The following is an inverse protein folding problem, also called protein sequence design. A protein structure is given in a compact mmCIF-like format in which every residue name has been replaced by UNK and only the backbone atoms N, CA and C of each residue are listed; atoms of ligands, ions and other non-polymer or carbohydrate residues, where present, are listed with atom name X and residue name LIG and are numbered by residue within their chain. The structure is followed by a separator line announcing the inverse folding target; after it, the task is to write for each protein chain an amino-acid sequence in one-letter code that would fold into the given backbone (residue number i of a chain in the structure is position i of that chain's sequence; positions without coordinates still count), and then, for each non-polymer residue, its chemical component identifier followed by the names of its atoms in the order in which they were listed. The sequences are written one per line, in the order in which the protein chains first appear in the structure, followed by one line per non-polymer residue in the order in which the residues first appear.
data_IF_049182726071
#
_entry.id   IF_049182726071
#
_cell.length_a   1.000
_cell.length_b   1.000
_cell.length_c   1.000
_cell.angle_alpha   90.00
_cell.angle_beta   90.00
_cell.angle_gamma   90.00
#
_symmetry.space_group_name_H-M   'P 1'
#
loop_
_entity.id
_entity.type
_entity.pdbx_description
1 polymer ?
#
# COMPACT_ATOMS: atom_id res chain seq x y z
N UNK A 1 27.39 -30.49 -0.51
CA UNK A 1 26.36 -30.60 -1.62
C UNK A 1 25.24 -31.40 -0.97
N UNK A 2 24.31 -30.03 -0.59
CA UNK A 2 23.03 -30.76 -0.14
C UNK A 2 21.86 -31.38 -0.61
N UNK A 3 20.71 -32.19 -0.94
CA UNK A 3 20.20 -32.87 -1.85
C UNK A 3 18.44 -32.17 -1.21
N UNK A 4 17.85 -32.70 -2.41
CA UNK A 4 16.02 -32.40 -1.87
C UNK A 4 16.25 -32.45 -0.16
N UNK A 5 15.57 -31.69 0.35
CA UNK A 5 15.20 -31.51 2.13
C UNK A 5 13.49 -30.98 1.74
N UNK A 6 13.18 -32.18 2.66
CA UNK A 6 11.93 -31.89 2.94
C UNK A 6 11.26 -31.92 4.90
N UNK A 7 10.85 -30.69 5.13
CA UNK A 7 11.04 -30.29 6.83
C UNK A 7 9.16 -30.14 6.82
N UNK A 8 8.46 -31.65 7.71
CA UNK A 8 7.40 -31.98 7.27
C UNK A 8 7.06 -31.70 9.13
N UNK A 9 5.45 -30.48 9.24
CA UNK A 9 4.98 -30.82 10.01
C UNK A 9 3.58 -31.53 10.14
N UNK A 10 3.17 -31.17 11.45
CA UNK A 10 2.53 -30.12 12.46
C UNK A 10 3.89 -30.33 12.98
N UNK A 11 4.66 -29.74 13.42
CA UNK A 11 5.39 -29.36 14.75
C UNK A 11 5.18 -29.47 16.01
N UNK A 12 5.94 -30.13 16.81
CA UNK A 12 5.17 -30.29 18.51
C UNK A 12 5.82 -28.67 19.45
N UNK A 13 6.85 -27.82 18.49
CA UNK A 13 7.02 -26.79 19.13
C UNK A 13 6.41 -25.90 18.30
N UNK A 14 5.43 -24.83 19.00
CA UNK A 14 5.51 -23.04 18.35
C UNK A 14 6.39 -22.38 17.29
N UNK A 15 7.48 -22.59 17.98
CA UNK A 15 8.53 -21.88 17.42
C UNK A 15 9.79 -22.86 16.91
N UNK A 16 9.93 -23.10 15.43
CA UNK A 16 11.18 -24.01 14.63
C UNK A 16 11.92 -23.10 14.27
N UNK A 17 12.93 -22.96 14.94
CA UNK A 17 14.14 -22.00 14.33
C UNK A 17 15.35 -23.14 13.31
N UNK A 18 15.58 -22.05 12.15
CA UNK A 18 16.37 -22.94 11.48
C UNK A 18 17.70 -21.50 10.81
N UNK A 19 18.72 -22.01 11.21
CA UNK A 19 19.83 -20.72 11.43
C UNK A 19 20.90 -21.37 9.88
N UNK A 20 20.78 -20.65 8.77
CA UNK A 20 21.97 -20.24 8.09
C UNK A 20 22.85 -19.58 8.42
N UNK A 21 23.78 -20.05 8.50
CA UNK A 21 25.23 -19.20 9.11
C UNK A 21 25.91 -19.62 8.09
N UNK A 22 26.26 -20.50 6.99
CA UNK A 22 27.36 -20.95 6.16
C UNK A 22 26.58 -20.75 5.05
N UNK A 23 27.21 -21.28 3.98
CA UNK A 23 26.94 -21.15 2.50
C UNK A 23 26.45 -22.97 1.70
N UNK A 24 24.98 -22.96 1.62
CA UNK A 24 24.16 -24.22 1.36
C UNK A 24 24.45 -24.27 0.10
N UNK A 25 24.90 -25.28 -0.79
CA UNK A 25 24.87 -25.41 -2.25
C UNK A 25 24.59 -26.85 -2.62
N UNK A 26 23.20 -26.12 -3.82
CA UNK A 26 22.58 -27.31 -4.64
C UNK A 26 23.20 -28.00 -5.05
N UNK A 27 22.30 -29.07 -5.88
CA UNK A 27 23.19 -29.88 -7.01
C UNK A 27 23.60 -29.13 -8.25
N UNK A 28 24.49 -29.68 -9.24
CA UNK A 28 25.16 -28.75 -10.15
C UNK A 28 24.12 -29.49 -11.27
N UNK A 29 23.84 -30.65 -11.21
CA UNK A 29 22.95 -31.05 -12.21
C UNK A 29 21.69 -32.62 -11.82
N UNK A 30 20.97 -32.41 -12.76
CA UNK A 30 19.68 -33.01 -12.05
C UNK A 30 20.06 -34.92 -12.26
N UNK A 31 21.33 -35.05 -12.31
CA UNK A 31 21.49 -36.35 -12.42
C UNK A 31 22.33 -36.51 -11.18
N UNK A 32 22.64 -35.59 -10.36
CA UNK A 32 22.96 -35.52 -9.31
C UNK A 32 21.82 -35.33 -8.21
N UNK A 33 20.56 -35.25 -8.53
CA UNK A 33 19.25 -35.21 -8.13
C UNK A 33 18.55 -35.90 -7.61
N UNK A 34 18.13 -37.12 -6.85
CA UNK A 34 17.90 -38.02 -6.33
C UNK A 34 16.31 -37.98 -6.25
N UNK A 35 15.42 -37.07 -6.68
CA UNK A 35 13.78 -37.11 -6.00
C UNK A 35 13.29 -36.14 -6.98
N UNK A 36 13.09 -36.57 -8.53
CA UNK A 36 12.74 -35.56 -9.68
C UNK A 36 11.41 -35.16 -9.25
N UNK A 37 10.56 -35.55 -8.18
CA UNK A 37 9.07 -35.53 -7.73
C UNK A 37 8.89 -34.35 -7.12
N UNK A 38 9.96 -33.61 -6.48
CA UNK A 38 9.33 -32.21 -5.96
C UNK A 38 10.23 -30.99 -7.06
N UNK A 39 8.55 -30.37 -7.28
CA UNK A 39 9.93 -29.08 -8.11
C UNK A 39 10.24 -28.36 -7.09
N UNK A 40 10.67 -28.40 -5.60
CA UNK A 40 11.37 -27.11 -5.25
C UNK A 40 12.72 -28.22 -4.03
N UNK A 41 13.67 -27.24 -4.40
CA UNK A 41 14.77 -27.50 -3.04
C UNK A 41 14.61 -27.81 -1.73
N UNK A 42 14.44 -26.68 -1.12
CA UNK A 42 13.99 -26.88 0.59
C UNK A 42 12.25 -26.87 0.72
N UNK A 43 12.00 -27.58 0.99
CA UNK A 43 10.34 -27.53 1.36
C UNK A 43 9.99 -27.88 2.75
N UNK A 44 9.02 -26.67 3.09
CA UNK A 44 8.88 -26.69 4.19
C UNK A 44 7.29 -26.95 4.18
N UNK A 45 6.78 -27.84 4.58
CA UNK A 45 5.18 -28.12 4.74
C UNK A 45 4.46 -28.25 6.05
N UNK A 46 3.21 -27.43 6.33
CA UNK A 46 2.89 -27.31 7.80
C UNK A 46 4.17 -27.02 9.09
N UNK A 47 4.52 -26.58 8.60
CA UNK A 47 5.91 -26.14 9.77
C UNK A 47 5.03 -24.28 10.43
N UNK A 48 4.70 -24.33 11.10
CA UNK A 48 3.83 -23.10 11.78
C UNK A 48 4.95 -22.89 12.71
N UNK A 49 5.24 -21.51 12.79
CA UNK A 49 5.92 -20.65 13.37
C UNK A 49 7.78 -20.81 13.20
N UNK A 50 7.87 -21.02 11.94
CA UNK A 50 9.35 -21.13 11.39
C UNK A 50 9.54 -19.96 11.37
N UNK A 51 10.91 -20.01 11.95
CA UNK A 51 11.82 -19.06 11.90
C UNK A 51 13.34 -18.96 11.22
N UNK A 52 13.14 -18.28 10.02
CA UNK A 52 14.64 -19.04 9.01
C UNK A 52 15.20 -17.61 9.14
N UNK A 53 16.91 -17.77 9.69
CA UNK A 53 17.50 -16.53 9.49
C UNK A 53 18.96 -16.92 9.78
N UNK A 54 19.74 -15.71 9.50
CA UNK A 54 21.23 -15.75 9.49
C UNK A 54 22.01 -15.30 8.63
N UNK A 55 23.29 -14.78 8.70
CA UNK A 55 23.83 -14.35 7.41
C UNK A 55 24.76 -14.88 6.43
N UNK A 56 23.92 -16.14 6.63
CA UNK A 56 24.32 -17.50 5.56
C UNK A 56 23.93 -17.19 4.22
N UNK A 57 24.24 -17.64 3.34
CA UNK A 57 23.90 -18.03 1.74
C UNK A 57 23.33 -19.61 1.16
N UNK A 58 22.10 -19.46 0.36
CA UNK A 58 21.50 -20.67 -0.34
C UNK A 58 21.63 -20.50 -1.91
N UNK A 59 22.62 -20.99 -1.84
CA UNK A 59 22.86 -20.95 -3.46
C UNK A 59 22.74 -22.07 -4.28
N UNK A 60 21.65 -21.56 -5.43
CA UNK A 60 21.20 -22.95 -6.21
C UNK A 60 22.03 -23.18 -6.99
N UNK A 61 23.05 -22.84 -7.63
CA UNK A 61 23.71 -22.92 -9.17
C UNK A 61 22.85 -23.28 -10.05
N UNK A 62 21.93 -21.94 -10.63
CA UNK A 62 21.39 -21.55 -11.80
C UNK A 62 22.05 -22.30 -13.26
N UNK A 63 21.36 -23.47 -13.14
CA UNK A 63 21.46 -23.86 -14.77
C UNK A 63 20.75 -25.14 -14.48
N UNK A 64 19.81 -25.28 -13.84
CA UNK A 64 18.49 -26.31 -13.93
C UNK A 64 17.16 -26.72 -13.06
N UNK A 65 16.23 -27.69 -13.31
CA UNK A 65 15.05 -26.98 -13.42
C UNK A 65 14.03 -26.82 -12.36
N UNK A 66 14.32 -26.72 -11.21
CA UNK A 66 13.62 -26.34 -9.93
C UNK A 66 13.64 -25.02 -9.03
N UNK A 67 12.18 -24.71 -8.11
CA UNK A 67 12.63 -23.56 -7.49
C UNK A 67 13.40 -23.67 -5.91
N UNK A 68 13.82 -22.36 -5.26
CA UNK A 68 14.87 -22.70 -4.42
C UNK A 68 14.28 -23.01 -2.70
N UNK A 69 13.15 -22.61 -2.92
CA UNK A 69 12.61 -22.60 -1.50
C UNK A 69 11.05 -22.33 -1.73
N UNK A 70 10.13 -22.83 -0.61
CA UNK A 70 8.90 -23.33 -1.03
C UNK A 70 7.97 -23.88 0.79
N UNK A 71 7.37 -22.90 0.68
CA UNK A 71 6.50 -22.86 1.93
C UNK A 71 5.06 -22.68 1.58
N UNK A 72 4.54 -24.22 2.30
CA UNK A 72 3.33 -24.51 2.09
C UNK A 72 2.53 -25.17 3.54
N UNK A 73 1.69 -24.20 3.50
CA UNK A 73 0.48 -24.80 4.66
C UNK A 73 1.03 -24.20 6.11
N UNK A 74 2.57 -22.94 5.91
CA UNK A 74 3.32 -22.54 7.52
C UNK A 74 3.08 -21.11 7.72
N UNK A 75 1.98 -21.58 8.58
CA UNK A 75 1.47 -20.19 9.24
C UNK A 75 2.75 -19.56 10.46
N UNK A 76 2.33 -18.28 10.51
CA UNK A 76 3.16 -17.62 11.23
C UNK A 76 4.82 -17.45 10.77
N UNK A 77 5.02 -17.66 9.61
CA UNK A 77 7.05 -17.65 9.40
C UNK A 77 7.61 -16.36 9.47
N UNK A 78 8.74 -16.45 9.68
CA UNK A 78 9.55 -15.25 9.88
C UNK A 78 10.92 -15.75 8.79
N UNK A 79 10.91 -15.29 7.85
CA UNK A 79 12.14 -15.02 7.05
C UNK A 79 13.26 -14.13 6.95
N UNK A 80 14.25 -13.83 7.42
CA UNK A 80 15.15 -12.73 7.52
C UNK A 80 16.75 -13.15 7.41
N UNK A 81 17.35 -11.93 7.22
CA UNK A 81 18.55 -11.30 7.05
C UNK A 81 19.64 -12.45 6.29
N UNK A 82 19.02 -13.44 5.67
CA UNK A 82 19.75 -14.39 4.40
C UNK A 82 19.52 -13.91 2.89
N UNK A 83 20.76 -14.79 2.58
CA UNK A 83 20.82 -14.22 1.08
C UNK A 83 20.64 -15.85 0.08
N UNK A 84 19.28 -15.65 -0.72
CA UNK A 84 19.58 -16.68 -1.46
C UNK A 84 20.28 -16.20 -2.87
N UNK A 85 20.71 -16.73 -4.04
CA UNK A 85 21.22 -16.83 -5.61
C UNK A 85 21.43 -17.73 -6.21
N UNK A 86 21.42 -17.64 -7.56
CA UNK A 86 21.17 -18.02 -8.89
C UNK A 86 20.03 -19.45 -8.25
N UNK A 87 18.84 -19.06 -8.17
CA UNK A 87 18.01 -20.18 -8.30
C UNK A 87 17.54 -20.60 -9.73
N UNK A 88 17.19 -21.61 -10.29
CA UNK A 88 17.24 -21.93 -11.09
C UNK A 88 15.78 -21.57 -12.17
N UNK A 89 14.34 -21.29 -11.23
CA UNK A 89 13.04 -20.37 -11.63
C UNK A 89 13.21 -20.06 -9.93
N UNK A 90 12.17 -19.99 -9.41
CA UNK A 90 11.64 -19.04 -8.79
C UNK A 90 12.42 -19.26 -7.38
N UNK A 91 12.85 -17.95 -6.09
CA UNK A 91 13.67 -18.14 -5.55
C UNK A 91 12.91 -18.50 -3.78
N UNK A 92 11.63 -17.77 -3.85
CA UNK A 92 10.65 -18.31 -2.72
C UNK A 92 9.39 -18.92 -2.95
N UNK A 93 8.45 -19.25 -2.94
CA UNK A 93 7.43 -19.64 -3.25
C UNK A 93 6.57 -20.01 -1.67
N UNK A 94 5.23 -19.14 -1.36
CA UNK A 94 4.30 -19.24 -0.72
C UNK A 94 3.13 -19.66 -0.83
N UNK A 95 2.67 -20.57 -0.31
CA UNK A 95 1.43 -21.21 -1.05
C UNK A 95 0.46 -21.34 0.48
N UNK A 96 -0.88 -21.19 0.43
CA UNK A 96 -1.59 -21.62 1.16
C UNK A 96 -1.22 -21.22 2.96
N UNK A 97 -0.46 -19.91 3.06
CA UNK A 97 0.11 -19.81 4.36
C UNK A 97 -0.50 -18.51 4.88
N UNK A 98 -0.79 -18.24 6.52
CA UNK A 98 -1.14 -17.20 7.58
C UNK A 98 -0.34 -16.66 7.66
N UNK A 99 -0.32 -15.42 7.95
CA UNK A 99 0.66 -14.81 8.50
C UNK A 99 2.19 -15.23 8.35
N UNK A 100 2.84 -14.56 8.14
CA UNK A 100 4.21 -14.67 7.91
C UNK A 100 4.83 -12.83 7.41
N UNK A 101 6.51 -12.80 7.66
CA UNK A 101 6.83 -12.00 7.44
C UNK A 101 8.40 -12.27 6.76
N UNK A 102 8.80 -11.29 6.11
CA UNK A 102 9.91 -12.00 5.58
C UNK A 102 10.59 -9.95 5.31
N UNK A 103 11.94 -10.24 5.73
CA UNK A 103 12.72 -8.98 5.88
C UNK A 103 14.41 -8.43 5.65
N UNK A 104 14.89 -7.47 5.32
CA UNK A 104 15.92 -7.72 5.12
C UNK A 104 16.75 -9.35 4.43
N UNK A 105 16.31 -9.68 3.88
CA UNK A 105 16.76 -10.47 2.34
C UNK A 105 17.59 -10.04 1.36
N UNK A 106 18.34 -10.89 1.10
CA UNK A 106 18.76 -10.55 -0.73
C UNK A 106 18.49 -11.83 -1.31
N UNK A 107 18.00 -11.71 -2.88
CA UNK A 107 18.20 -12.39 -3.81
C UNK A 107 18.95 -11.77 -4.61
N UNK A 108 19.55 -12.95 -5.59
CA UNK A 108 20.43 -12.64 -6.52
C UNK A 108 20.97 -13.31 -7.69
N UNK A 109 20.21 -12.80 -9.12
CA UNK A 109 20.29 -14.04 -9.57
C UNK A 109 20.35 -13.05 -11.08
N UNK A 110 21.35 -13.33 -12.47
CA UNK A 110 21.61 -13.02 -13.23
C UNK A 110 20.07 -12.13 -14.67
N UNK A 111 20.31 -10.86 -14.55
CA UNK A 111 19.23 -10.44 -15.56
C UNK A 111 18.93 -10.81 -16.47
N UNK A 112 19.53 -11.80 -17.20
CA UNK A 112 19.10 -12.43 -18.36
C UNK A 112 18.50 -14.57 -18.08
N UNK A 113 17.83 -14.57 -16.97
CA UNK A 113 18.48 -15.59 -16.17
C UNK A 113 16.40 -15.93 -15.65
N UNK A 114 16.08 -16.45 -16.81
CA UNK A 114 15.03 -16.79 -17.12
C UNK A 114 13.77 -17.37 -16.19
N UNK A 115 12.71 -16.90 -16.12
CA UNK A 115 11.48 -17.78 -14.77
C UNK A 115 12.30 -17.37 -13.30
N UNK A 116 13.13 -16.37 -13.33
CA UNK A 116 13.48 -16.68 -11.95
C UNK A 116 12.87 -15.52 -10.80
N UNK A 117 12.00 -15.57 -10.76
CA UNK A 117 11.18 -14.80 -9.48
C UNK A 117 11.77 -14.70 -8.31
N UNK A 118 11.33 -14.19 -7.71
CA UNK A 118 11.83 -13.29 -6.72
C UNK A 118 10.87 -14.24 -5.07
N UNK A 119 9.70 -13.51 -5.43
CA UNK A 119 8.73 -13.97 -4.39
C UNK A 119 7.69 -14.47 -5.10
N UNK A 120 7.52 -15.66 -4.97
CA UNK A 120 5.72 -15.93 -5.58
C UNK A 120 4.22 -16.11 -4.39
N UNK A 121 3.73 -15.91 -4.13
CA UNK A 121 2.84 -15.72 -3.36
C UNK A 121 1.35 -16.37 -4.04
N UNK A 122 0.81 -17.24 -3.20
CA UNK A 122 -0.91 -17.50 -3.87
C UNK A 122 -1.45 -18.47 -2.67
N UNK A 123 -2.59 -18.05 -2.97
CA UNK A 123 -3.78 -18.80 -1.66
C UNK A 123 -3.40 -18.03 -0.41
N UNK A 124 -2.78 -17.13 0.19
CA UNK A 124 -2.02 -16.58 1.06
C UNK A 124 -2.36 -15.21 1.60
N UNK A 125 -2.30 -15.29 3.35
CA UNK A 125 -2.87 -14.25 3.79
C UNK A 125 -2.22 -13.64 5.05
N UNK A 126 -2.25 -12.38 5.03
CA UNK A 126 -1.19 -11.64 6.25
C UNK A 126 -0.06 -11.81 5.69
N UNK A 127 0.68 -11.63 4.44
CA UNK A 127 2.21 -11.55 4.55
C UNK A 127 2.69 -10.16 3.84
N UNK A 128 3.67 -10.36 5.20
CA UNK A 128 4.83 -8.81 4.91
C UNK A 128 5.68 -9.26 4.52
N UNK A 129 6.25 -8.56 3.50
CA UNK A 129 7.78 -8.55 2.46
C UNK A 129 8.42 -6.60 3.02
N UNK A 130 9.68 -6.71 3.54
CA UNK A 130 9.93 -5.44 3.78
C UNK A 130 11.37 -5.28 3.51
N UNK A 131 11.88 -3.97 3.23
CA UNK A 131 13.30 -3.85 3.87
C UNK A 131 14.35 -4.71 2.87
N UNK A 132 13.90 -5.69 1.42
CA UNK A 132 14.68 -6.53 1.29
C UNK A 132 15.04 -6.37 -0.35
N UNK A 133 16.11 -6.31 -0.75
CA UNK A 133 16.88 -6.45 -2.23
C UNK A 133 16.72 -7.65 -3.09
N UNK A 134 15.47 -7.35 -4.02
CA UNK A 134 15.31 -8.65 -5.09
C UNK A 134 16.13 -8.12 -6.23
N UNK A 135 16.91 -8.91 -6.87
CA UNK A 135 17.66 -9.09 -8.16
C UNK A 135 17.21 -10.19 -8.43
N UNK A 136 16.78 -10.15 -10.09
CA UNK A 136 16.01 -11.63 -10.63
C UNK A 136 16.00 -11.12 -12.33
N UNK A 137 15.66 -12.07 -13.09
CA UNK A 137 15.79 -12.20 -14.71
C UNK A 137 14.21 -11.34 -14.67
N UNK A 138 13.06 -12.16 -13.72
CA UNK A 138 11.87 -12.16 -13.96
C UNK A 138 11.14 -11.59 -13.23
N UNK A 139 9.95 -12.04 -12.62
CA UNK A 139 9.30 -10.75 -11.71
C UNK A 139 9.61 -10.97 -10.20
N UNK A 140 9.81 -9.73 -9.60
CA UNK A 140 10.26 -9.52 -7.92
C UNK A 140 9.95 -9.95 -7.10
N UNK A 141 8.31 -9.80 -7.15
CA UNK A 141 7.27 -10.39 -6.65
C UNK A 141 6.18 -10.44 -7.28
N UNK A 142 5.70 -11.81 -7.12
CA UNK A 142 4.34 -12.45 -7.94
C UNK A 142 3.26 -12.39 -7.24
N UNK A 143 2.40 -12.06 -7.17
CA UNK A 143 1.43 -12.40 -6.43
C UNK A 143 0.10 -13.19 -6.79
N UNK A 144 -0.17 -14.05 -6.95
CA UNK A 144 -1.23 -14.87 -7.28
C UNK A 144 -2.49 -14.78 -6.87
N UNK A 145 -3.48 -15.29 -7.30
CA UNK A 145 -4.94 -15.46 -7.16
C UNK A 145 -4.79 -16.21 -5.45
N UNK A 146 -6.12 -16.06 -4.86
CA UNK A 146 -6.25 -16.21 -3.44
C UNK A 146 -5.63 -15.81 -2.03
N UNK A 147 -5.05 -15.00 -2.82
CA UNK A 147 -4.26 -13.75 -1.72
C UNK A 147 -5.31 -12.90 -1.55
N UNK A 148 -4.42 -12.10 0.01
CA UNK A 148 -5.58 -11.29 0.66
C UNK A 148 -4.52 -10.51 1.72
N UNK A 149 -4.55 -9.19 1.49
CA UNK A 149 -3.70 -8.80 3.11
C UNK A 149 -2.16 -9.09 3.11
N UNK A 150 -1.77 -8.88 1.76
CA UNK A 150 -0.51 -8.86 1.06
C UNK A 150 0.44 -7.28 1.20
N UNK A 151 1.01 -7.00 2.56
CA UNK A 151 2.14 -5.56 2.32
C UNK A 151 3.41 -5.73 2.17
N UNK A 152 3.94 -4.50 0.93
CA UNK A 152 5.31 -5.00 0.61
C UNK A 152 5.89 -4.01 0.44
N UNK A 153 6.80 -3.00 1.38
CA UNK A 153 7.28 -1.61 1.50
C UNK A 153 8.76 -2.22 1.91
N UNK A 154 9.17 -1.04 0.98
CA UNK A 154 11.13 -0.53 1.36
C UNK A 154 11.73 -2.06 0.51
N UNK A 155 11.43 -2.65 -0.55
CA UNK A 155 11.31 -3.32 -1.50
C UNK A 155 12.19 -2.61 -2.52
N UNK A 156 13.37 -3.01 -2.89
CA UNK A 156 14.43 -3.01 -4.14
C UNK A 156 13.82 -3.82 -5.31
N UNK A 157 13.56 -3.40 -5.96
CA UNK A 157 13.55 -4.75 -7.38
C UNK A 157 14.10 -4.38 -8.40
N UNK A 158 15.05 -4.87 -9.29
CA UNK A 158 15.69 -4.77 -10.35
C UNK A 158 17.17 -6.02 -10.51
N UNK A 159 16.68 -6.00 -11.54
CA UNK A 159 16.51 -6.04 -13.07
C UNK A 159 15.68 -6.38 -13.95
N UNK A 160 15.05 -7.14 -13.45
CA UNK A 160 14.06 -7.88 -13.87
C UNK A 160 12.60 -7.69 -14.16
N UNK A 161 11.62 -7.94 -14.21
CA UNK A 161 10.16 -7.62 -14.51
C UNK A 161 9.47 -6.42 -13.26
N UNK A 162 10.18 -6.63 -11.98
CA UNK A 162 9.12 -6.29 -10.88
C UNK A 162 7.95 -6.71 -10.60
N UNK A 163 6.82 -6.05 -10.36
CA UNK A 163 5.54 -6.83 -10.18
C UNK A 163 4.60 -5.87 -11.46
N UNK A 164 4.29 -7.26 -12.04
CA UNK A 164 3.12 -7.24 -13.56
C UNK A 164 1.53 -6.20 -13.17
N UNK A 165 1.14 -5.47 -14.02
CA UNK A 165 -0.31 -4.87 -13.85
C UNK A 165 -1.12 -6.19 -14.20
N UNK A 166 -1.09 -7.49 -15.08
CA UNK A 166 -1.66 -8.70 -14.61
C UNK A 166 -1.70 -9.17 -13.32
N UNK A 167 -0.49 -9.10 -12.68
CA UNK A 167 -0.92 -9.70 -11.12
C UNK A 167 -1.71 -8.52 -10.30
N UNK A 168 -1.04 -7.51 -10.62
CA UNK A 168 -2.19 -6.33 -9.57
C UNK A 168 -3.51 -6.60 -10.11
N UNK A 169 -4.01 -7.23 -11.22
CA UNK A 169 -5.61 -7.19 -11.81
C UNK A 169 -6.33 -8.12 -11.06
N UNK A 170 -5.03 -9.43 -10.99
CA UNK A 170 -5.65 -10.53 -10.65
C UNK A 170 -5.95 -10.29 -8.99
N UNK A 171 -4.92 -9.47 -8.10
CA UNK A 171 -4.93 -9.34 -7.08
C UNK A 171 -6.38 -8.40 -6.73
N UNK A 172 -6.38 -7.34 -7.44
CA UNK A 172 -7.55 -6.48 -7.30
C UNK A 172 -8.75 -6.79 -8.47
N UNK A 173 -9.04 -8.54 -8.12
CA UNK A 173 -10.03 -8.94 -9.23
C UNK A 173 -11.15 -8.23 -8.19
N UNK A 174 -11.68 -8.74 -7.17
CA UNK A 174 -12.73 -8.18 -6.56
C UNK A 174 -13.08 -7.04 -6.68
N UNK A 175 -12.50 -5.85 -6.22
CA UNK A 175 -12.11 -4.56 -6.24
C UNK A 175 -12.55 -4.27 -8.07
N UNK A 176 -12.04 -4.91 -8.84
CA UNK A 176 -12.43 -4.52 -10.09
C UNK A 176 -14.13 -4.69 -10.48
N UNK A 177 -14.44 -5.81 -9.51
CA UNK A 177 -15.87 -6.76 -9.79
C UNK A 177 -16.97 -5.46 -9.23
N UNK A 178 -16.35 -5.08 -8.22
CA UNK A 178 -17.20 -4.30 -7.76
C UNK A 178 -17.15 -3.09 -8.45
N UNK A 179 -16.12 -2.59 -8.63
CA UNK A 179 -16.74 -0.99 -9.34
C UNK A 179 -16.60 -1.58 -10.75
N UNK A 180 -17.16 -2.45 -11.51
CA UNK A 180 -17.64 -2.82 -13.03
C UNK A 180 -19.34 -2.97 -12.54
N UNK A 181 -19.75 -3.36 -11.32
CA UNK A 181 -21.12 -3.27 -10.70
C UNK A 181 -21.38 -1.70 -10.20
N UNK A 182 -20.70 -0.95 -9.84
CA UNK A 182 -21.45 0.41 -9.62
C UNK A 182 -21.45 0.96 -10.48
N UNK A 183 -20.69 1.01 -11.60
CA UNK A 183 -20.50 1.56 -13.35
C UNK A 183 -22.01 0.88 -13.82
N UNK A 184 -21.87 -0.15 -14.04
CA UNK A 184 -22.37 -0.34 -15.16
C UNK A 184 -23.77 -1.12 -15.02
N UNK A 185 -23.91 -1.38 -13.47
CA UNK A 185 -25.43 -2.46 -13.24
C UNK A 185 -26.10 -1.19 -12.14
N UNK A 186 -25.23 -0.74 -11.37
CA UNK A 186 -26.16 0.02 -10.46
C UNK A 186 -26.16 1.62 -11.36
N UNK A 187 -25.36 2.08 -12.35
CA UNK A 187 -25.96 2.96 -13.05
C UNK A 187 -25.08 4.68 -12.63
N UNK A 188 -24.41 4.06 -11.46
CA UNK A 188 -23.36 5.47 -10.53
C UNK A 188 -22.45 6.14 -11.83
N UNK A 189 -22.29 7.15 -12.00
CA UNK A 189 -21.15 8.00 -12.50
C UNK A 189 -19.77 7.02 -12.45
N UNK A 190 -19.07 7.37 -13.40
CA UNK A 190 -17.67 6.46 -12.93
C UNK A 190 -16.45 6.78 -12.19
N UNK A 191 -16.67 8.57 -12.24
CA UNK A 191 -15.53 9.30 -11.21
C UNK A 191 -16.40 9.57 -9.67
N UNK A 192 -17.70 9.10 -9.39
CA UNK A 192 -18.23 8.98 -8.41
C UNK A 192 -17.78 7.75 -7.60
N UNK A 193 -18.00 6.83 -8.73
CA UNK A 193 -17.90 5.26 -8.40
C UNK A 193 -16.42 4.71 -7.83
N UNK A 194 -15.09 5.51 -8.21
CA UNK A 194 -13.74 5.94 -8.16
C UNK A 194 -13.55 5.83 -7.00
N UNK A 195 -13.72 7.17 -6.37
CA UNK A 195 -14.21 7.83 -5.49
C UNK A 195 -14.59 6.57 -3.91
N UNK A 196 -16.11 6.23 -4.42
CA UNK A 196 -16.77 4.99 -3.27
C UNK A 196 -15.23 4.62 -3.36
N UNK A 197 -15.00 3.79 -4.28
CA UNK A 197 -14.31 2.62 -4.25
C UNK A 197 -12.65 2.76 -3.17
N UNK A 198 -12.46 3.88 -3.53
CA UNK A 198 -11.04 4.47 -3.09
C UNK A 198 -11.47 4.89 -1.33
N UNK A 199 -12.51 5.26 -0.84
CA UNK A 199 -13.06 5.23 0.28
C UNK A 199 -12.68 3.76 0.85
N UNK A 200 -13.45 2.66 0.00
CA UNK A 200 -13.61 1.27 0.41
C UNK A 200 -12.09 0.73 1.04
N UNK A 201 -11.16 0.93 0.05
CA UNK A 201 -9.51 0.24 -0.10
C UNK A 201 -8.94 1.25 0.91
N UNK A 202 -9.09 2.60 0.86
CA UNK A 202 -8.58 3.38 2.20
C UNK A 202 -8.71 2.84 3.37
N UNK A 203 -10.36 2.04 3.73
CA UNK A 203 -11.20 1.78 4.98
C UNK A 203 -10.14 0.01 5.11
N UNK A 204 -9.96 -0.72 4.21
CA UNK A 204 -8.99 -1.90 4.36
C UNK A 204 -7.68 -1.95 4.65
N UNK A 205 -7.01 -0.83 4.25
CA UNK A 205 -5.86 -0.17 4.61
C UNK A 205 -5.77 -0.41 5.85
N UNK A 206 -6.67 0.87 6.68
CA UNK A 206 -6.83 1.60 8.04
C UNK A 206 -7.10 0.05 9.09
N UNK A 207 -7.08 -1.36 8.79
CA UNK A 207 -7.46 -2.08 9.59
C UNK A 207 -8.88 -2.52 9.36
N UNK A 208 -10.12 -1.84 8.93
CA UNK A 208 -10.80 -2.37 8.25
C UNK A 208 -11.71 -3.40 7.31
N UNK A 209 -10.67 -4.88 7.57
CA UNK A 209 -10.63 -5.86 6.16
C UNK A 209 -11.80 -6.18 5.69
N UNK A 210 -11.57 -6.94 4.94
CA UNK A 210 -12.49 -8.09 4.03
C UNK A 210 -13.72 -6.96 3.77
N UNK A 211 -13.69 -5.68 3.46
CA UNK A 211 -15.16 -4.97 3.16
C UNK A 211 -15.44 -5.07 1.78
N UNK A 212 -14.99 -5.21 0.91
CA UNK A 212 -14.92 -5.28 -0.31
C UNK A 212 -15.36 -6.86 -0.28
N UNK A 213 -14.60 -7.69 -0.19
CA UNK A 213 -14.56 -8.65 -0.24
C UNK A 213 -16.16 -9.35 -0.12
N UNK A 214 -16.90 -8.65 1.21
CA UNK A 214 -17.58 -9.10 1.54
C UNK A 214 -18.87 -8.54 1.25
N UNK A 215 -18.84 -6.97 0.63
CA UNK A 215 -19.63 -6.35 -0.24
C UNK A 215 -19.76 -6.89 -2.02
N UNK A 216 -19.04 -7.88 -2.54
CA UNK A 216 -18.92 -8.38 -3.52
C UNK A 216 -20.27 -9.90 -3.30
N UNK A 217 -20.45 -9.88 -2.35
CA UNK A 217 -21.85 -11.10 -1.91
C UNK A 217 -22.89 -10.81 -1.92
N UNK A 218 -22.90 -9.73 -1.49
CA UNK A 218 -24.12 -8.80 -1.36
C UNK A 218 -25.14 -8.29 -2.51
N UNK A 219 -26.57 -8.25 -2.40
CA UNK A 219 -27.21 -7.77 -3.50
C UNK A 219 -27.05 -6.31 -4.32
N UNK A 220 -27.53 -6.14 -5.12
CA UNK A 220 -27.56 -5.18 -6.07
C UNK A 220 -28.09 -3.80 -4.73
N UNK A 221 -29.23 -3.83 -4.17
CA UNK A 221 -29.81 -2.85 -3.18
C UNK A 221 -28.72 -2.69 -2.27
N UNK A 222 -27.93 -3.68 -1.58
CA UNK A 222 -27.26 -3.56 -0.18
C UNK A 222 -25.70 -2.84 -1.00
N UNK A 223 -25.04 -3.13 -2.15
CA UNK A 223 -24.67 -2.60 -2.37
C UNK A 223 -24.53 -0.86 -2.63
N UNK A 224 -25.51 -0.96 -3.22
CA UNK A 224 -26.20 0.74 -3.93
C UNK A 224 -25.83 1.38 -2.38
N UNK A 225 -26.63 1.08 -0.67
CA UNK A 225 -26.60 1.69 -0.39
C UNK A 225 -25.49 1.98 0.43
N UNK A 226 -24.70 0.93 0.40
CA UNK A 226 -23.08 1.22 1.02
C UNK A 226 -22.54 2.33 0.42
N UNK A 227 -22.61 2.41 -1.01
CA UNK A 227 -22.17 3.23 -1.65
C UNK A 227 -22.82 4.91 -1.36
N UNK A 228 -24.03 4.67 -0.87
CA UNK A 228 -24.49 6.13 -0.31
C UNK A 228 -23.59 6.46 1.04
N UNK A 229 -23.20 5.40 2.10
CA UNK A 229 -22.79 6.01 2.96
C UNK A 229 -21.31 6.15 2.90
N UNK A 230 -20.52 5.40 1.72
CA UNK A 230 -19.14 5.97 1.48
C UNK A 230 -19.06 7.46 0.61
N UNK A 231 -20.56 7.76 0.26
CA UNK A 231 -20.42 9.38 -0.45
C UNK A 231 -21.25 10.19 0.77
N UNK A 232 -21.70 9.60 2.06
CA UNK A 232 -22.20 10.49 2.95
C UNK A 232 -20.60 10.74 3.60
N UNK A 233 -19.75 9.83 3.62
CA UNK A 233 -18.49 9.79 4.06
C UNK A 233 -17.42 11.37 3.50
N UNK A 234 -17.51 10.64 2.13
CA UNK A 234 -17.18 11.74 1.00
C UNK A 234 -17.69 13.51 1.25
N UNK A 235 -19.07 13.80 1.56
CA UNK A 235 -19.58 14.90 1.64
C UNK A 235 -19.15 15.42 3.10
N UNK A 236 -19.23 14.42 4.34
CA UNK A 236 -18.76 15.12 5.54
C UNK A 236 -16.96 15.33 5.41
N UNK A 237 -16.45 14.97 4.57
CA UNK A 237 -14.80 15.72 4.42
C UNK A 237 -14.48 17.02 3.43
N UNK A 238 -15.92 17.80 3.13
CA UNK A 238 -16.07 18.55 2.45
C UNK A 238 -16.37 20.00 3.63
N UNK A 239 -17.93 19.46 4.29
CA UNK A 239 -18.21 19.93 5.31
C UNK A 239 -17.14 20.57 6.59
N UNK A 240 -17.53 21.98 6.88
CA UNK A 240 -16.99 22.17 7.92
C UNK A 240 -18.01 21.78 9.28
N UNK A 241 -18.83 21.50 9.13
CA UNK A 241 -19.84 21.86 9.73
C UNK A 241 -19.40 20.68 10.97
N UNK A 242 -19.66 20.05 12.12
CA UNK A 242 -20.00 19.00 12.87
C UNK A 242 -20.84 18.22 12.20
N UNK A 243 -20.65 16.63 11.48
CA UNK A 243 -21.98 15.96 11.08
C UNK A 243 -22.73 15.92 12.08
N UNK A 244 -24.50 16.06 11.91
CA UNK A 244 -25.57 15.76 12.50
C UNK A 244 -24.97 14.01 12.46
N UNK A 245 -25.03 13.27 13.15
CA UNK A 245 -24.68 12.03 13.10
C UNK A 245 -26.14 11.41 14.26
N UNK A 246 -26.81 10.85 13.20
CA UNK A 246 -27.77 10.12 13.66
C UNK A 246 -27.38 8.94 14.84
N UNK A 247 -28.32 8.77 15.35
CA UNK A 247 -28.22 7.38 16.49
C UNK A 247 -26.92 6.24 15.82
N UNK A 248 -26.97 5.99 14.48
CA UNK A 248 -26.79 4.84 14.33
C UNK A 248 -25.07 5.01 13.17
N UNK A 249 -24.97 6.32 13.88
CA UNK A 249 -23.76 6.43 13.39
C UNK A 249 -23.31 7.45 12.02
N UNK A 250 -24.41 7.08 10.97
CA UNK A 250 -24.50 7.70 9.54
C UNK A 250 -23.84 6.96 8.66
N UNK A 251 -23.27 5.38 9.53
CA UNK A 251 -22.58 4.82 8.47
C UNK A 251 -22.80 3.08 8.75
N UNK A 252 -24.54 3.07 9.53
CA UNK A 252 -24.59 1.92 10.32
C UNK A 252 -24.34 0.27 9.01
N UNK A 253 -24.79 0.73 7.62
CA UNK A 253 -24.67 -0.92 7.37
C UNK A 253 -23.30 -1.33 7.07
N UNK A 254 -22.22 -0.12 6.70
CA UNK A 254 -20.88 -0.88 6.68
C UNK A 254 -20.12 -0.62 8.07
N UNK A 255 -20.46 -0.28 9.02
CA UNK A 255 -20.31 -0.62 10.23
C UNK A 255 -20.74 -1.87 10.81
N UNK A 256 -21.64 -2.20 10.39
CA UNK A 256 -22.71 -3.46 10.87
C UNK A 256 -21.43 -4.98 9.47
N UNK A 257 -21.61 -4.45 8.66
CA UNK A 257 -20.80 -5.60 7.66
C UNK A 257 -19.54 -5.46 7.95
N UNK A 258 -18.88 -4.56 9.12
CA UNK A 258 -17.60 -4.88 9.12
C UNK A 258 -17.52 -5.08 10.64
N UNK A 259 -18.61 -5.35 11.97
CA UNK A 259 -18.95 -5.60 13.33
C UNK A 259 -17.60 -4.38 13.84
N UNK A 260 -17.58 -3.13 13.69
CA UNK A 260 -16.87 -2.23 13.87
C UNK A 260 -17.74 -1.04 14.70
N UNK A 261 -17.92 -0.83 15.74
CA UNK A 261 -18.91 0.33 16.53
C UNK A 261 -18.13 1.62 16.00
N UNK A 262 -16.29 1.66 15.84
CA UNK A 262 -16.14 3.18 15.91
C UNK A 262 -15.94 3.55 14.97
N UNK A 263 -16.80 2.96 13.46
CA UNK A 263 -16.64 3.49 11.78
C UNK A 263 -18.26 4.01 11.74
N UNK A 264 -17.76 5.71 12.18
CA UNK A 264 -19.25 6.38 11.95
C UNK A 264 -18.95 7.64 11.14
N UNK A 265 -19.89 8.56 10.58
CA UNK A 265 -19.19 10.28 10.24
C UNK A 265 -18.43 11.15 10.85
N UNK A 266 -18.49 11.02 12.31
CA UNK A 266 -17.61 11.92 13.51
C UNK A 266 -16.57 11.02 13.12
N UNK A 267 -16.19 9.86 12.94
CA UNK A 267 -14.60 9.59 12.70
C UNK A 267 -13.92 9.79 11.15
N UNK A 268 -15.07 10.08 10.38
CA UNK A 268 -14.20 10.84 9.54
C UNK A 268 -14.34 12.22 9.27
N UNK A 269 -15.17 13.19 10.22
CA UNK A 269 -15.00 14.24 10.17
C UNK A 269 -13.45 14.64 11.09
N UNK A 270 -13.22 13.73 12.20
CA UNK A 270 -11.79 13.85 13.14
C UNK A 270 -10.58 13.52 12.56
N UNK A 271 -10.83 12.54 11.52
CA UNK A 271 -9.47 11.84 10.35
C UNK A 271 -9.90 12.32 9.02
N UNK A 272 -10.24 13.63 8.98
CA UNK A 272 -10.45 14.46 7.81
C UNK A 272 -9.29 14.32 6.81
N UNK A 273 -8.05 15.17 7.69
CA UNK A 273 -6.74 15.32 6.63
C UNK A 273 -5.97 13.80 6.56
N UNK A 274 -6.18 13.36 7.37
CA UNK A 274 -5.59 11.29 7.06
C UNK A 274 -6.08 10.91 5.36
N UNK A 275 -7.51 10.91 6.38
CA UNK A 275 -8.77 10.48 4.81
C UNK A 275 -8.73 10.85 3.73
N UNK A 276 -8.29 12.34 3.82
CA UNK A 276 -8.09 12.31 2.38
C UNK A 276 -6.95 12.77 1.70
N UNK A 277 -5.57 12.30 2.18
CA UNK A 277 -4.42 11.71 1.81
C UNK A 277 -4.33 10.73 1.49
N UNK A 278 -5.19 10.15 2.85
CA UNK A 278 -5.31 8.43 2.16
C UNK A 278 -6.18 7.60 1.21
N UNK A 279 -7.07 8.24 0.86
CA UNK A 279 -8.18 8.09 -0.27
C UNK A 279 -7.10 8.65 -1.82
N UNK A 280 -6.75 9.65 -1.45
CA UNK A 280 -6.03 10.50 -2.80
C UNK A 280 -4.90 9.65 -3.31
N UNK A 281 -4.23 8.97 -2.42
CA UNK A 281 -3.00 8.03 -2.75
C UNK A 281 -3.62 6.75 -2.93
N UNK A 282 -4.60 6.10 -2.61
CA UNK A 282 -5.12 4.89 -3.10
C UNK A 282 -5.70 5.26 -4.79
N UNK A 283 -6.04 6.28 -5.25
CA UNK A 283 -7.05 7.03 -6.66
C UNK A 283 -5.59 7.19 -7.32
N UNK A 284 -4.14 7.51 -6.73
CA UNK A 284 -3.29 7.71 -7.48
C UNK A 284 -2.29 6.59 -7.89
N UNK A 285 -1.79 5.84 -7.10
CA UNK A 285 -1.17 4.88 -6.69
C UNK A 285 -2.03 3.62 -6.96
N UNK A 286 -3.21 3.06 -6.44
CA UNK A 286 -4.49 1.83 -7.07
C UNK A 286 -5.10 2.21 -7.62
N UNK A 287 -5.88 2.84 -7.88
CA UNK A 287 -6.75 3.30 -9.29
C UNK A 287 -6.52 3.13 -10.84
N UNK A 288 -5.61 4.34 -10.42
CA UNK A 288 -5.08 4.81 -11.69
C UNK A 288 -4.44 3.51 -12.27
N UNK A 289 -3.97 2.55 -11.98
CA UNK A 289 -3.42 1.57 -12.33
C UNK A 289 -4.14 0.43 -12.78
N UNK A 290 -5.26 -0.08 -12.26
CA UNK A 290 -6.34 -1.06 -11.83
C UNK A 290 -7.54 -1.19 -12.76
N UNK A 291 -7.47 0.38 -13.01
CA UNK A 291 -8.63 0.63 -14.09
C UNK A 291 -8.50 1.22 -15.45
N UNK A 292 -7.27 1.36 -15.90
CA UNK A 292 -6.46 1.42 -17.03
C UNK A 292 -7.31 0.89 -18.56
N UNK A 293 -7.91 -0.28 -17.85
CA UNK A 293 -8.44 -1.47 -18.99
C UNK A 293 -9.64 -1.16 -19.34
N UNK A 294 -10.24 -1.12 -18.18
CA UNK A 294 -12.32 -1.53 -17.65
C UNK A 294 -12.60 0.19 -17.69
N UNK A 295 -11.89 1.61 -17.88
CA UNK A 295 -12.31 2.63 -17.48
C UNK A 295 -13.16 3.26 -18.69
N UNK A 296 -11.98 2.96 -19.66
CA UNK A 296 -12.85 3.44 -21.19
C UNK A 296 -13.96 2.32 -21.99
N UNK A 297 -13.83 1.32 -21.55
CA UNK A 297 -14.88 0.62 -21.97
C UNK A 297 -16.21 0.33 -21.45
N UNK A 298 -16.05 1.39 -20.09
CA UNK A 298 -17.64 1.25 -19.29
C UNK A 298 -18.12 2.99 -19.51
N UNK A 299 -16.94 3.64 -19.77
CA UNK A 299 -17.39 4.97 -20.67
C UNK A 299 -17.93 4.83 -22.29
N UNK A 300 -17.40 3.88 -23.23
CA UNK A 300 -17.54 4.34 -24.06
C UNK A 300 -16.98 5.45 -25.11
N UNK A 301 -15.76 5.20 -24.49
CA UNK A 301 -14.93 6.27 -25.19
C UNK A 301 -13.44 5.28 -25.47
N UNK A 302 -13.42 5.47 -26.82
CA UNK A 302 -11.79 5.37 -27.08
C UNK A 302 -10.54 6.11 -26.74
N UNK A 303 -9.42 5.62 -26.19
CA UNK A 303 -8.71 6.50 -25.35
C UNK A 303 -7.07 5.84 -26.31
N UNK A 304 -6.79 6.93 -26.88
CA UNK A 304 -4.78 6.77 -26.98
C UNK A 304 -4.04 6.43 -26.38
N UNK A 305 -2.98 5.47 -26.47
CA UNK A 305 -2.05 5.08 -25.49
C UNK A 305 -1.40 6.32 -25.53
N UNK A 306 -1.31 6.47 -24.38
CA UNK A 306 -0.10 7.36 -23.24
C UNK A 306 -0.80 8.43 -23.09
N UNK A 307 -1.84 8.72 -23.42
CA UNK A 307 -3.39 9.76 -22.96
C UNK A 307 -3.97 9.63 -21.46
N UNK A 308 -4.21 10.45 -20.97
CA UNK A 308 -4.94 10.19 -19.29
C UNK A 308 -6.18 10.66 -20.53
N UNK A 309 -7.11 9.37 -19.76
CA UNK A 309 -8.54 8.92 -19.83
C UNK A 309 -9.53 10.33 -19.03
N UNK A 310 -10.32 11.26 -19.73
CA UNK A 310 -10.85 12.01 -19.38
C UNK A 310 -12.07 11.89 -18.59
N UNK A 311 -12.15 12.10 -17.45
CA UNK A 311 -12.86 12.03 -16.36
C UNK A 311 -14.07 13.35 -15.67
N UNK A 312 -15.34 13.36 -16.49
CA UNK A 312 -15.82 14.21 -15.57
C UNK A 312 -15.97 14.40 -14.45
N UNK A 313 -15.91 15.39 -13.37
CA UNK A 313 -15.54 14.92 -12.01
C UNK A 313 -13.87 15.39 -11.12
N UNK A 314 -13.28 15.21 -12.05
CA UNK A 314 -11.73 15.62 -11.59
C UNK A 314 -11.50 16.82 -12.81
N UNK A 315 -10.55 17.85 -12.53
CA UNK A 315 -10.20 17.78 -10.80
C UNK A 315 -10.77 17.91 -10.05
N UNK A 316 -11.14 16.93 -8.54
CA UNK A 316 -11.96 17.06 -7.65
C UNK A 316 -11.58 17.91 -6.51
N UNK A 317 -12.55 18.78 -5.91
CA UNK A 317 -12.31 20.08 -4.65
C UNK A 317 -11.20 19.29 -3.85
N UNK A 318 -11.47 18.24 -3.11
CA UNK A 318 -10.63 17.81 -2.45
C UNK A 318 -9.53 17.18 -2.89
N UNK A 319 -9.39 16.09 -3.60
CA UNK A 319 -8.33 15.13 -4.34
C UNK A 319 -7.68 15.60 -5.56
N UNK A 320 -7.87 16.59 -6.19
CA UNK A 320 -7.13 17.26 -7.35
C UNK A 320 -7.12 16.51 -8.14
N UNK A 321 -6.44 16.58 -9.40
CA UNK A 321 -6.66 15.85 -10.22
C UNK A 321 -6.40 14.40 -10.35
N UNK A 322 -6.88 13.24 -10.91
CA UNK A 322 -6.65 11.80 -11.19
C UNK A 322 -5.98 11.13 -12.47
N UNK A 323 -5.23 11.05 -12.68
CA UNK A 323 -3.95 11.00 -13.80
C UNK A 323 -4.32 9.27 -14.14
N UNK A 324 -5.24 9.02 -14.72
CA UNK A 324 -5.07 7.59 -15.38
C UNK A 324 -5.13 7.41 -16.71
N UNK A 325 -3.73 7.07 -17.30
CA UNK A 325 -3.26 6.60 -18.45
C UNK A 325 -2.73 5.34 -18.87
N UNK A 326 -4.14 5.24 -19.99
CA UNK A 326 -3.87 3.82 -20.46
C UNK A 326 -1.90 4.08 -21.11
N UNK A 327 -1.05 3.82 -20.70
CA UNK A 327 0.43 3.24 -21.16
C UNK A 327 -0.03 2.15 -22.31
N UNK A 328 1.22 1.78 -23.01
CA UNK A 328 1.45 0.79 -23.77
C UNK A 328 1.86 -0.49 -23.66
N UNK A 329 1.93 -0.79 -21.92
CA UNK A 329 2.08 -1.65 -21.32
C UNK A 329 0.52 -2.11 -20.43
N UNK A 330 -0.72 -1.82 -21.07
CA UNK A 330 -2.02 -1.96 -20.23
C UNK A 330 -3.02 -2.59 -20.88
N UNK A 331 -2.65 -3.41 -21.94
CA UNK A 331 -3.86 -4.24 -22.54
C UNK A 331 -3.01 -5.61 -23.49
N UNK A 332 -2.81 -7.01 -23.05
CA UNK A 332 -3.00 -7.95 -24.19
C UNK A 332 -4.34 -7.97 -24.33
N UNK A 333 -4.76 -7.73 -25.86
CA UNK A 333 -5.76 -7.99 -26.22
C UNK A 333 -5.88 -9.61 -25.97
N UNK A 334 -7.08 -10.27 -25.17
CA UNK A 334 -7.40 -11.42 -25.21
C UNK A 334 -7.59 -12.10 -26.85
N UNK A 335 -7.00 -12.27 -28.00
CA UNK A 335 -6.93 -12.73 -28.83
C UNK A 335 -6.39 -14.14 -29.26
N UNK A 336 -6.39 -14.68 -29.94
CA UNK A 336 -5.64 -16.09 -29.64
C UNK A 336 -4.35 -16.42 -30.20
N UNK A 337 -3.80 -16.86 -29.55
CA UNK A 337 -2.07 -17.82 -30.02
C UNK A 337 -1.24 -17.30 -31.11
N UNK A 338 -0.25 -17.25 -30.55
CA UNK A 338 1.48 -17.29 -31.31
C UNK A 338 2.65 -16.30 -30.94
N UNK A 339 3.52 -16.71 -30.50
CA UNK A 339 4.75 -16.64 -30.37
C UNK A 339 5.60 -15.19 -29.75
N UNK A 340 5.63 -14.88 -28.65
CA UNK A 340 7.29 -15.08 -27.92
C UNK A 340 8.24 -14.33 -28.82
N UNK A 341 8.60 -14.12 -27.77
CA UNK A 341 10.38 -12.77 -27.93
C UNK A 341 10.13 -11.54 -28.97
N UNK A 342 9.82 -10.75 -28.30
CA UNK A 342 10.99 -9.34 -28.22
C UNK A 342 10.13 -7.98 -27.85
N UNK A 343 11.05 -7.43 -26.87
CA UNK A 343 10.25 -6.01 -26.00
C UNK A 343 10.49 -5.66 -24.83
N UNK A 344 11.09 -6.52 -24.35
CA UNK A 344 12.01 -6.07 -22.68
C UNK A 344 12.59 -4.84 -23.16
N UNK A 345 11.73 -3.48 -22.53
CA UNK A 345 12.27 -2.55 -22.36
C UNK A 345 11.12 -1.34 -21.91
N UNK A 346 10.94 -0.69 -20.50
CA UNK A 346 10.53 0.18 -20.24
C UNK A 346 9.73 0.40 -18.29
N UNK A 347 10.81 -0.03 -17.65
CA UNK A 347 10.32 0.10 -16.03
C UNK A 347 11.93 0.69 -15.50
N UNK A 348 12.72 0.97 -15.73
CA UNK A 348 13.54 1.89 -14.69
C UNK A 348 12.63 2.23 -13.55
N UNK A 349 12.41 1.64 -12.57
CA UNK A 349 11.71 2.43 -11.20
C UNK A 349 12.52 3.49 -10.75
N UNK A 350 11.92 5.04 -11.01
CA UNK A 350 12.20 6.17 -9.77
C UNK A 350 11.73 4.92 -8.16
N UNK A 351 12.82 4.99 -7.56
CA UNK A 351 12.90 5.30 -6.02
C UNK A 351 11.12 5.46 -5.95
N UNK A 352 10.67 4.40 -4.86
CA UNK A 352 9.20 4.56 -4.36
C UNK A 352 9.71 6.29 -3.36
N UNK A 353 8.55 7.28 -3.52
CA UNK A 353 8.30 8.22 -2.43
C UNK A 353 8.23 7.45 -1.25
N UNK A 354 9.40 7.56 -0.26
CA UNK A 354 8.92 7.71 1.15
C UNK A 354 7.66 8.16 1.16
N UNK A 355 6.21 7.37 1.32
CA UNK A 355 4.93 8.19 1.66
C UNK A 355 4.91 9.34 0.90
N UNK A 356 3.79 9.56 0.38
CA UNK A 356 3.21 10.79 -0.60
C UNK A 356 2.43 11.77 0.33
N UNK A 357 3.07 11.91 1.56
CA UNK A 357 2.57 12.85 2.50
C UNK A 357 3.55 14.07 2.21
N UNK A 358 3.29 14.72 1.17
CA UNK A 358 3.90 15.86 1.07
C UNK A 358 4.43 17.10 2.43
N UNK A 359 5.41 17.73 2.78
CA UNK A 359 5.61 18.11 3.50
C UNK A 359 4.50 19.23 4.18
N UNK A 360 3.71 19.88 2.96
CA UNK A 360 2.95 20.63 2.77
C UNK A 360 1.60 20.04 3.37
N UNK A 361 1.36 18.90 3.12
CA UNK A 361 0.08 17.75 3.91
C UNK A 361 0.37 18.00 5.28
N UNK A 362 1.27 18.20 5.85
CA UNK A 362 1.80 17.86 7.20
C UNK A 362 2.18 18.90 8.13
N UNK A 363 2.18 20.53 7.32
CA UNK A 363 1.96 21.32 7.88
C UNK A 363 1.18 21.95 8.46
N UNK A 364 1.13 23.08 9.27
CA UNK A 364 0.42 24.02 10.02
C UNK A 364 0.69 25.57 10.04
N UNK A 365 -0.23 25.78 9.27
CA UNK A 365 0.15 27.82 9.30
C UNK A 365 -0.59 27.82 10.18
N UNK A 366 0.13 29.00 11.54
CA UNK A 366 0.36 29.47 12.51
C UNK A 366 0.07 30.88 12.83
N UNK A 367 -0.85 31.60 13.06
CA UNK A 367 -0.79 33.23 13.51
C UNK A 367 -1.03 33.76 14.69
N UNK A 368 0.06 34.69 14.69
CA UNK A 368 0.03 35.35 16.12
C UNK A 368 -0.85 36.63 16.51
N UNK A 369 -0.99 37.09 17.78
CA UNK A 369 -1.90 37.95 17.71
C UNK A 369 -0.65 39.25 17.54
N UNK A 370 -0.90 40.95 17.39
CA UNK A 370 -0.14 41.76 17.67
C UNK A 370 -0.05 42.00 19.16
N UNK A 371 1.56 42.64 18.95
CA UNK A 371 1.75 43.13 20.50
C UNK A 371 2.58 42.23 21.39
N UNK A 372 2.31 40.53 21.10
CA UNK A 372 2.70 39.72 21.81
C UNK A 372 3.73 38.76 21.13
N UNK A 373 5.04 38.72 21.40
CA UNK A 373 6.07 37.90 20.34
C UNK A 373 6.19 36.44 20.75
N UNK A 374 5.96 35.49 19.88
CA UNK A 374 5.98 34.91 20.17
C UNK A 374 6.93 33.99 19.46
N UNK A 375 7.67 33.10 19.96
CA UNK A 375 9.37 32.74 19.45
C UNK A 375 9.25 30.97 19.07
N UNK A 376 10.22 30.54 18.20
CA UNK A 376 10.21 29.37 17.39
C UNK A 376 10.15 28.42 18.92
N UNK A 377 10.93 28.63 19.53
CA UNK A 377 11.31 27.70 20.99
C UNK A 377 9.77 27.81 21.95
N UNK A 378 9.31 28.80 22.08
CA UNK A 378 7.55 28.97 22.26
C UNK A 378 6.70 28.20 21.77
N UNK A 379 7.05 27.57 20.12
CA UNK A 379 5.83 27.21 19.84
C UNK A 379 6.37 25.69 19.46
N UNK A 380 7.41 25.64 19.41
CA UNK A 380 8.02 23.84 19.69
C UNK A 380 7.50 23.36 20.87
N UNK A 381 8.27 24.14 22.00
CA UNK A 381 7.58 23.49 22.97
C UNK A 381 6.82 23.36 23.37
N UNK A 382 5.46 24.32 23.36
CA UNK A 382 3.98 24.16 23.36
C UNK A 382 3.64 23.13 22.45
N UNK A 383 3.68 22.40 21.43
CA UNK A 383 2.96 21.63 20.46
C UNK A 383 4.32 20.18 21.16
N UNK A 384 5.48 20.21 21.52
CA UNK A 384 6.16 19.21 21.64
C UNK A 384 5.26 18.45 22.66
N UNK A 385 4.96 19.74 23.91
CA UNK A 385 4.41 19.38 25.03
C UNK A 385 2.91 18.48 24.89
N UNK A 386 2.23 19.01 24.04
CA UNK A 386 0.81 19.09 23.94
C UNK A 386 0.65 17.21 23.44
N UNK A 387 1.18 17.23 21.96
CA UNK A 387 1.04 15.93 20.96
C UNK A 387 2.20 15.01 21.18
N UNK A 388 3.67 15.21 22.03
CA UNK A 388 4.33 14.25 21.80
C UNK A 388 5.93 15.06 21.76
N UNK A 389 6.81 14.60 22.54
CA UNK A 389 8.53 14.77 22.03
C UNK A 389 8.18 14.46 20.26
N UNK A 390 8.47 14.07 19.53
CA UNK A 390 8.28 13.69 18.26
C UNK A 390 7.13 14.21 17.49
N UNK A 391 6.26 15.14 17.75
CA UNK A 391 5.02 15.60 17.25
C UNK A 391 5.76 16.75 16.07
N UNK A 392 6.97 17.40 16.32
CA UNK A 392 7.31 18.62 15.78
C UNK A 392 9.05 17.93 14.85
N UNK A 393 8.53 18.62 14.03
CA UNK A 393 9.74 17.92 12.76
C UNK A 393 10.83 19.33 12.90
N UNK A 394 10.21 20.79 11.87
CA UNK A 394 10.63 21.99 12.61
C UNK A 394 9.43 23.14 12.25
N UNK A 395 10.15 24.06 12.93
CA UNK A 395 9.19 25.44 13.03
C UNK A 395 10.01 26.58 12.18
N UNK A 396 9.32 27.43 10.98
CA UNK A 396 9.76 28.71 10.34
C UNK A 396 9.03 29.17 10.64
N UNK A 397 9.46 30.24 11.22
CA UNK A 397 8.62 31.74 11.55
C UNK A 397 8.70 32.33 10.04
N UNK A 398 8.15 33.54 10.54
CA UNK A 398 8.06 34.50 9.43
C UNK A 398 9.40 35.44 9.32
N UNK A 399 10.24 35.25 7.63
CA UNK A 399 11.34 35.70 7.20
C UNK A 399 11.18 37.07 6.89
N UNK A 400 12.06 37.67 6.62
CA UNK A 400 12.69 39.25 6.24
C UNK A 400 11.50 40.21 7.44
N UNK A 401 11.55 40.22 8.90
CA UNK A 401 11.58 41.35 9.28
C UNK A 401 12.73 42.24 9.60
N UNK A 402 12.56 42.99 10.44
CA UNK A 402 13.62 44.28 11.01
C UNK A 402 13.78 43.25 12.13
N UNK A 403 14.61 44.04 12.66
CA UNK A 403 15.87 43.39 13.81
C UNK A 403 14.50 43.68 15.27
N UNK A 404 14.08 44.97 14.95
CA UNK A 404 13.00 44.92 16.09
C UNK A 404 11.63 44.84 15.84
N UNK A 405 11.24 44.25 15.06
CA UNK A 405 10.10 43.50 14.52
C UNK A 405 9.04 42.08 14.85
N UNK A 406 8.49 41.98 15.63
CA UNK A 406 8.07 40.72 15.37
C UNK A 406 6.86 39.85 14.58
N UNK A 407 7.80 38.33 14.72
CA UNK A 407 6.76 37.81 13.74
C UNK A 407 5.36 37.40 13.69
N UNK A 408 4.52 37.47 12.62
CA UNK A 408 3.07 37.54 12.90
C UNK A 408 2.54 36.20 12.55
N UNK A 409 3.30 35.01 11.51
CA UNK A 409 3.01 33.82 11.26
C UNK A 409 4.30 32.95 11.33
N UNK A 410 3.65 31.71 11.79
CA UNK A 410 4.73 30.64 11.04
C UNK A 410 4.27 29.36 10.44
N UNK A 411 5.41 28.40 9.90
CA UNK A 411 4.81 27.07 9.19
C UNK A 411 5.55 26.15 10.63
N UNK A 412 4.48 25.26 10.90
CA UNK A 412 4.70 24.18 12.18
C UNK A 412 4.52 22.88 10.92
N UNK A 413 5.76 22.46 11.35
CA UNK A 413 6.23 21.53 9.61
C UNK A 413 5.76 19.89 11.38
N UNK A 414 4.86 19.00 10.83
CA UNK A 414 4.67 18.11 11.82
C UNK A 414 5.00 16.77 11.82
N UNK A 415 5.63 15.75 11.95
CA UNK A 415 6.04 14.33 11.77
C UNK A 415 5.26 13.93 11.55
N UNK A 416 3.67 13.40 11.94
CA UNK A 416 2.62 12.98 11.27
C UNK A 416 1.37 13.83 10.84
N UNK A 417 1.03 13.53 9.75
CA UNK A 417 -0.55 13.95 9.49
C UNK A 417 -1.64 13.76 10.44
N UNK A 418 -1.61 12.24 11.29
CA UNK A 418 -2.12 11.94 12.33
C UNK A 418 -2.58 13.52 13.11
N UNK A 419 -0.97 13.46 13.80
CA UNK A 419 -0.44 14.94 14.67
C UNK A 419 -1.84 15.91 14.18
N UNK A 420 -1.90 16.88 12.52
CA UNK A 420 -2.74 17.58 12.23
C UNK A 420 -4.18 17.18 12.49
N UNK A 421 -4.66 15.98 11.91
CA UNK A 421 -6.02 15.64 12.71
C UNK A 421 -6.14 15.83 14.10
N UNK A 422 -5.51 15.69 14.92
CA UNK A 422 -5.77 15.60 16.55
C UNK A 422 -5.28 16.91 16.45
N UNK A 423 -4.61 17.76 16.45
CA UNK A 423 -4.27 19.17 16.53
C UNK A 423 -5.50 20.02 15.97
N UNK A 424 -6.58 19.46 14.71
CA UNK A 424 -7.75 20.50 14.48
C UNK A 424 -8.53 19.91 14.68
N UNK A 425 -8.64 18.25 15.40
CA UNK A 425 -10.20 17.59 15.42
C UNK A 425 -11.14 17.96 14.51
N UNK A 426 -10.99 17.91 13.51
CA UNK A 426 -12.06 17.75 12.15
C UNK A 426 -11.91 19.70 11.66
N UNK A 427 -12.14 20.42 12.59
CA UNK A 427 -11.99 21.93 12.13
C UNK A 427 -10.89 22.35 11.45
N UNK A 428 -11.33 23.55 10.56
CA UNK A 428 -10.33 24.07 9.89
C UNK A 428 -9.20 25.04 10.59
N UNK A 429 -9.66 25.51 12.17
CA UNK A 429 -8.68 26.45 12.41
C UNK A 429 -8.77 25.92 14.55
N UNK A 430 -7.71 25.89 15.23
CA UNK A 430 -7.58 25.50 15.91
C UNK A 430 -7.14 26.30 17.00
N UNK A 431 -7.78 27.08 18.17
CA UNK A 431 -6.91 27.63 18.92
C UNK A 431 -5.81 27.54 19.94
N UNK A 432 -4.81 27.89 20.46
CA UNK A 432 -3.93 27.48 21.37
C UNK A 432 -3.53 28.77 22.37
N UNK A 433 -2.89 28.49 23.38
CA UNK A 433 -2.51 29.66 24.44
C UNK A 433 -0.53 29.23 24.28
N UNK A 434 0.00 29.67 24.70
CA UNK A 434 1.33 29.90 24.99
C UNK A 434 1.66 31.28 25.86
N UNK A 435 1.84 31.02 27.26
CA UNK A 435 2.33 32.02 27.98
C UNK A 435 1.58 33.13 28.51
N UNK A 436 -0.06 32.66 28.19
CA UNK A 436 -1.20 33.60 28.17
C UNK A 436 -1.74 34.21 26.82
N UNK A 437 -0.47 33.99 25.43
CA UNK A 437 -0.58 34.21 24.29
C UNK A 437 -1.72 33.56 23.47
N UNK A 438 -2.26 34.34 22.48
CA UNK A 438 -3.00 33.39 21.75
C UNK A 438 -2.36 33.08 20.15
N UNK A 439 -2.42 31.74 19.78
CA UNK A 439 -2.06 31.03 18.75
C UNK A 439 -3.02 30.53 17.72
N UNK A 440 -2.86 31.08 16.61
CA UNK A 440 -4.63 30.32 15.55
C UNK A 440 -3.88 29.46 14.61
N UNK A 441 -4.17 28.32 14.63
CA UNK A 441 -3.56 27.27 13.59
C UNK A 441 -4.32 26.82 12.72
N UNK A 442 -4.06 26.45 11.57
CA UNK A 442 -4.80 25.92 10.35
C UNK A 442 -3.92 25.07 9.35
N UNK A 443 -4.81 24.36 8.44
CA UNK A 443 -3.76 23.29 8.10
C UNK A 443 -3.32 24.57 6.72
N UNK A 444 -2.19 24.48 6.34
CA UNK A 444 -1.25 25.00 4.95
C UNK A 444 -1.63 24.49 3.81
N UNK A 445 -2.00 25.69 3.27
CA UNK A 445 -2.59 25.85 1.48
C UNK A 445 -1.35 26.58 1.23
N UNK A 446 -1.14 26.05 0.10
CA UNK A 446 0.38 26.39 -0.60
C UNK A 446 -0.88 27.46 -1.75
N UNK A 447 -0.24 28.85 -1.43
CA UNK A 447 -0.61 29.88 -2.56
C UNK A 447 0.85 29.94 -3.78
N UNK A 448 -0.66 29.68 -4.87
CA UNK A 448 0.92 29.61 -6.28
C UNK A 448 1.42 31.29 -5.95
N UNK A 449 2.17 31.88 -6.23
CA UNK A 449 2.24 32.99 -6.24
C UNK A 449 2.40 33.51 -7.98
#
# INVERSE_FOLDING_TARGET
MLQHFRFNGPCKSQNVKVQILGKIVAPASVEDWTDCKSESWLCFYDVHGLIMQGSGTIDGQGSAWWKAMFLHSCNNFDLREFTIQNSQKLHISINNCNGGSISNIHINSPADSPNTDGIDISYSTNVHIHDSLIKCGDDCIAINGGCSNINITGVACGPGHGISLAELHIYHRIDREVFARLVTTLMHDPAASLLVLAVWLWLEEKGFSSLISKMSKLSNQMVNVLAREAVSCLNCLESDQIPNVPPNGGMYFTSRLLDRTDLSLLFFYHNRFSTIVGVKNVLNNVCAKIFTDILPLMMGIQVRLNQPIPMAGFPHRLFGDVEIVRRAMNYVEIQAAGGRDQILQLWGMPVMPENVVSEDDRTMFLTFSRGFRVTKNEVRGLFTRLYGLDAVADVIMQENISDDAQPLFARLILNSIATVDRMLNGRRIAKFRVNGKHIWARKYERRDV
#
